data_IF_618588204247
#
_entry.id   IF_618588204247
#
_cell.length_a   1.000
_cell.length_b   1.000
_cell.length_c   1.000
_cell.angle_alpha   90.00
_cell.angle_beta   90.00
_cell.angle_gamma   90.00
#
_symmetry.space_group_name_H-M   'P 1'
#
loop_
_entity.id
_entity.type
_entity.pdbx_description
1 polymer ?
#
# COMPACT_ATOMS: atom_id res chain seq x y z
N UNK A 1 17.05 -26.02 -16.23
CA UNK A 1 17.34 -26.24 -14.77
C UNK A 1 18.18 -26.77 -14.56
N UNK A 2 18.71 -26.10 -13.25
CA UNK A 2 20.46 -25.89 -12.24
C UNK A 2 20.73 -27.24 -12.27
N UNK A 3 21.85 -27.66 -12.56
CA UNK A 3 22.48 -29.39 -12.97
C UNK A 3 23.64 -28.93 -11.90
N UNK A 4 23.51 -29.65 -11.07
CA UNK A 4 24.45 -29.56 -10.03
C UNK A 4 25.88 -30.42 -10.08
N UNK A 5 25.51 -31.06 -10.92
CA UNK A 5 27.03 -32.02 -10.97
C UNK A 5 27.99 -30.95 -11.96
N UNK A 6 27.24 -30.27 -13.60
CA UNK A 6 28.12 -29.61 -13.99
C UNK A 6 28.65 -28.34 -13.21
N UNK A 7 27.97 -28.12 -12.16
CA UNK A 7 28.63 -26.66 -11.05
C UNK A 7 30.03 -27.35 -10.57
N UNK A 8 29.93 -28.74 -9.56
CA UNK A 8 30.73 -29.23 -9.23
C UNK A 8 32.05 -29.50 -9.53
N UNK A 9 31.15 -29.95 -10.87
CA UNK A 9 33.06 -30.30 -12.26
C UNK A 9 33.81 -29.10 -12.52
N UNK A 10 33.40 -27.64 -12.59
CA UNK A 10 33.96 -26.79 -13.01
C UNK A 10 34.17 -25.92 -11.35
N UNK A 11 33.92 -25.85 -10.35
CA UNK A 11 34.04 -25.81 -8.94
C UNK A 11 33.98 -26.64 -7.88
N UNK A 12 34.57 -27.28 -7.51
CA UNK A 12 34.92 -28.46 -6.50
C UNK A 12 34.39 -28.03 -5.25
N UNK A 13 35.18 -26.22 -5.13
CA UNK A 13 34.62 -26.26 -3.67
C UNK A 13 33.35 -25.24 -3.68
N UNK A 14 32.48 -25.58 -4.58
CA UNK A 14 31.30 -24.57 -4.74
C UNK A 14 30.20 -25.12 -3.34
N UNK A 15 30.53 -26.10 -2.85
CA UNK A 15 29.86 -26.89 -1.50
C UNK A 15 31.00 -26.73 -0.66
N UNK A 16 32.38 -26.28 -0.70
CA UNK A 16 32.86 -26.16 0.95
C UNK A 16 32.49 -24.97 1.56
N UNK A 17 31.89 -25.53 2.73
CA UNK A 17 31.60 -24.16 3.66
C UNK A 17 32.88 -24.33 4.56
N UNK A 18 33.97 -23.94 4.00
CA UNK A 18 35.26 -24.34 5.42
C UNK A 18 35.87 -22.68 4.15
N UNK A 19 35.62 -22.09 3.55
CA UNK A 19 36.49 -20.25 3.27
C UNK A 19 35.03 -19.87 3.88
N UNK A 20 36.36 -18.82 4.86
CA UNK A 20 35.09 -18.03 5.92
C UNK A 20 33.88 -17.29 5.11
N UNK A 21 33.04 -18.24 5.02
CA UNK A 21 31.36 -17.53 4.73
C UNK A 21 31.39 -16.39 6.08
N UNK A 22 32.15 -15.44 6.79
CA UNK A 22 31.48 -14.62 7.65
C UNK A 22 30.09 -14.01 7.26
N UNK A 23 29.31 -14.86 7.55
CA UNK A 23 27.72 -14.68 7.62
C UNK A 23 27.69 -13.16 8.12
N UNK A 24 27.85 -11.99 7.83
CA UNK A 24 27.32 -10.75 8.46
C UNK A 24 26.45 -11.07 9.43
N UNK A 25 26.82 -11.36 10.51
CA UNK A 25 25.33 -11.84 11.49
C UNK A 25 24.44 -10.94 11.73
N UNK A 26 24.73 -9.53 11.52
CA UNK A 26 23.85 -8.30 11.40
C UNK A 26 22.45 -8.54 10.31
N UNK A 27 22.98 -9.43 9.24
CA UNK A 27 21.92 -9.53 7.98
C UNK A 27 20.95 -10.46 8.39
N UNK A 28 19.53 -10.38 8.62
CA UNK A 28 18.56 -11.45 9.15
C UNK A 28 17.56 -10.97 7.90
N UNK A 29 16.47 -11.61 8.09
CA UNK A 29 15.22 -11.89 7.32
C UNK A 29 14.01 -11.83 8.29
N UNK A 30 13.02 -11.42 8.22
CA UNK A 30 11.70 -11.13 8.78
C UNK A 30 10.53 -11.45 7.90
N UNK A 31 9.45 -12.26 8.53
CA UNK A 31 8.45 -12.56 7.61
C UNK A 31 7.37 -12.19 8.82
N UNK A 32 6.24 -11.93 8.15
CA UNK A 32 4.66 -10.95 8.66
C UNK A 32 4.11 -11.62 7.89
N UNK A 33 3.65 -12.20 8.51
CA UNK A 33 2.07 -12.69 8.41
C UNK A 33 0.69 -12.14 9.02
N UNK A 34 -0.17 -11.40 8.93
CA UNK A 34 -1.48 -10.53 9.30
C UNK A 34 -2.36 -10.76 8.49
N UNK A 35 -3.44 -11.54 9.32
CA UNK A 35 -5.13 -11.35 8.86
C UNK A 35 -5.38 -9.95 8.58
N UNK A 36 -6.50 -9.59 8.13
CA UNK A 36 -7.57 -8.42 7.58
C UNK A 36 -7.05 -7.50 6.30
N UNK A 37 -7.76 -6.73 5.99
CA UNK A 37 -6.79 -5.67 5.20
C UNK A 37 -6.49 -4.77 5.74
N UNK A 38 -5.73 -4.03 4.78
CA UNK A 38 -5.34 -3.05 4.60
C UNK A 38 -5.24 -1.92 3.68
N UNK A 39 -5.29 -0.83 4.12
CA UNK A 39 -5.08 0.74 3.47
C UNK A 39 -3.88 1.00 2.60
N UNK A 40 -4.69 1.04 1.07
CA UNK A 40 -3.57 1.32 0.25
C UNK A 40 -2.75 2.41 0.71
N UNK A 41 -3.34 3.37 0.71
CA UNK A 41 -2.44 4.68 1.11
C UNK A 41 -1.81 4.47 2.28
N UNK A 42 -2.42 4.48 3.61
CA UNK A 42 -1.15 3.93 4.44
C UNK A 42 -0.21 3.27 4.55
N UNK A 43 -0.49 2.04 2.74
CA UNK A 43 0.83 1.33 3.15
C UNK A 43 1.92 1.87 2.26
N UNK A 44 1.45 2.94 1.26
CA UNK A 44 2.14 3.27 0.58
C UNK A 44 3.09 4.56 1.30
N UNK A 45 1.96 5.28 2.45
CA UNK A 45 3.26 5.81 3.09
C UNK A 45 3.57 5.36 4.52
N UNK A 46 3.32 4.29 4.72
CA UNK A 46 4.18 3.54 5.50
C UNK A 46 5.59 2.76 4.48
N UNK A 47 5.43 2.47 3.62
CA UNK A 47 6.67 2.09 2.73
C UNK A 47 7.29 3.43 2.41
N UNK A 48 6.99 4.44 2.34
CA UNK A 48 8.08 5.39 1.90
C UNK A 48 8.81 6.34 2.69
N UNK A 49 8.03 5.84 4.08
CA UNK A 49 8.80 6.29 4.92
C UNK A 49 9.65 5.27 5.73
N UNK A 50 9.23 4.47 5.22
CA UNK A 50 10.19 2.92 5.97
C UNK A 50 11.55 3.13 5.17
N UNK A 51 11.43 3.57 3.86
CA UNK A 51 12.41 3.31 3.11
C UNK A 51 13.34 4.52 3.37
N UNK A 52 12.75 5.81 3.61
CA UNK A 52 13.41 7.11 3.37
C UNK A 52 14.59 6.67 4.99
N UNK A 53 14.09 5.90 5.89
CA UNK A 53 14.61 5.87 7.63
C UNK A 53 15.45 4.69 7.20
N UNK A 54 15.19 3.67 6.69
CA UNK A 54 15.44 1.97 6.41
C UNK A 54 16.63 1.58 5.74
N UNK A 55 16.02 2.43 4.81
CA UNK A 55 16.24 1.80 3.30
C UNK A 55 17.85 1.22 2.80
N UNK A 56 18.59 2.42 3.60
CA UNK A 56 20.04 1.47 3.56
C UNK A 56 20.42 -0.19 4.26
N UNK A 57 19.68 -0.60 4.70
CA UNK A 57 19.29 -1.43 5.76
C UNK A 57 18.54 -2.56 5.14
N UNK A 58 17.39 -2.02 4.23
CA UNK A 58 16.14 -3.16 3.24
C UNK A 58 17.21 -3.44 2.32
N UNK A 59 17.53 -4.38 2.19
CA UNK A 59 18.37 -5.31 0.84
C UNK A 59 16.91 -5.66 -0.28
N UNK A 60 16.31 -6.16 0.63
CA UNK A 60 15.26 -6.82 -0.48
C UNK A 60 13.82 -7.11 0.50
N UNK A 61 12.34 -6.55 -0.49
CA UNK A 61 11.17 -6.70 0.46
C UNK A 61 10.08 -7.47 -0.60
N UNK A 62 9.66 -8.41 -0.20
CA UNK A 62 8.46 -8.69 -1.13
C UNK A 62 7.12 -9.03 -0.39
N UNK A 63 6.22 -8.76 -0.91
CA UNK A 63 5.10 -9.30 -0.36
C UNK A 63 3.82 -9.71 -1.29
N UNK A 64 2.50 -10.07 -0.61
CA UNK A 64 1.18 -10.16 -1.01
C UNK A 64 0.24 -9.48 -0.18
N UNK A 65 -0.27 -8.66 -0.43
CA UNK A 65 -1.11 -7.81 0.62
C UNK A 65 -2.86 -7.64 0.35
N UNK A 66 -3.86 -7.79 1.45
CA UNK A 66 -5.12 -8.19 1.02
C UNK A 66 -5.29 -6.65 1.27
N UNK A 67 -5.80 -5.72 -0.03
CA UNK A 67 -6.05 -4.43 0.10
C UNK A 67 -7.51 -4.51 0.71
N UNK A 68 -7.57 -3.33 0.91
CA UNK A 68 -9.28 -3.14 1.12
C UNK A 68 -10.18 -2.39 -0.10
N UNK A 69 -11.09 -2.82 -0.56
CA UNK A 69 -12.21 -2.71 -1.45
C UNK A 69 -11.40 -2.86 -2.37
N UNK A 70 -10.19 -3.97 -2.57
CA UNK A 70 -9.60 -4.31 -3.79
C UNK A 70 -10.21 -6.35 -3.99
N UNK A 71 -11.04 -6.36 -4.84
CA UNK A 71 -10.99 -7.81 -4.91
C UNK A 71 -9.32 -8.56 -5.71
N UNK A 72 -8.41 -8.42 -5.95
CA UNK A 72 -7.30 -8.35 -6.01
C UNK A 72 -6.09 -8.57 -5.06
N UNK A 73 -5.32 -9.42 -5.66
CA UNK A 73 -3.94 -10.03 -4.81
C UNK A 73 -3.46 -8.51 -5.32
N UNK A 74 -2.74 -7.74 -4.31
CA UNK A 74 -1.90 -6.46 -4.77
C UNK A 74 -0.43 -7.45 -4.16
N UNK A 75 0.29 -7.48 -4.87
CA UNK A 75 1.79 -7.82 -4.97
C UNK A 75 2.91 -6.69 -5.37
N UNK A 76 3.90 -6.76 -4.35
CA UNK A 76 5.11 -5.89 -4.20
C UNK A 76 6.20 -6.74 -4.15
N UNK A 77 7.41 -6.08 -4.77
CA UNK A 77 8.64 -6.09 -4.73
C UNK A 77 9.01 -4.54 -4.13
N UNK A 78 10.19 -4.58 -3.66
CA UNK A 78 11.28 -3.47 -3.19
C UNK A 78 12.93 -4.17 -3.67
N UNK A 79 13.78 -3.52 -3.73
CA UNK A 79 15.24 -3.61 -4.07
C UNK A 79 15.42 -2.06 -3.75
N UNK A 80 16.68 -1.61 -2.91
CA UNK A 80 16.89 -1.14 -2.27
C UNK A 80 15.81 0.29 -1.77
N UNK A 81 15.95 0.90 -2.58
CA UNK A 81 15.24 2.30 -2.41
C UNK A 81 13.90 2.84 -3.12
N UNK A 82 13.58 1.41 -4.02
CA UNK A 82 12.26 1.23 -5.00
C UNK A 82 11.71 0.36 -4.73
N UNK A 83 10.30 0.79 -4.21
CA UNK A 83 8.99 0.14 -4.14
C UNK A 83 8.01 0.17 -5.35
N UNK A 84 7.77 -1.23 -5.80
CA UNK A 84 6.94 -1.24 -7.13
C UNK A 84 5.74 -2.63 -7.20
N UNK A 85 4.43 -1.83 -6.96
CA UNK A 85 3.51 -3.05 -6.55
C UNK A 85 2.75 -3.20 -7.97
N UNK A 86 1.83 -4.45 -8.01
CA UNK A 86 0.93 -4.27 -9.09
C UNK A 86 -0.47 -5.60 -8.47
N UNK A 87 -1.73 -5.09 -8.89
CA UNK A 87 -2.71 -5.70 -8.57
C UNK A 87 -2.31 -7.12 -9.92
N UNK A 88 -3.07 -8.38 -9.41
CA UNK A 88 -2.86 -9.53 -9.47
C UNK A 88 -4.37 -10.29 -9.79
N UNK A 89 -4.03 -11.81 -9.91
CA UNK A 89 -5.46 -12.45 -9.64
C UNK A 89 -6.12 -11.78 -8.16
N UNK A 90 -7.45 -11.91 -8.43
CA UNK A 90 -8.27 -11.92 -7.68
C UNK A 90 -8.87 -13.41 -6.57
N UNK A 91 -8.24 -13.06 -5.58
CA UNK A 91 -8.89 -13.65 -4.54
C UNK A 91 -9.90 -15.07 -4.49
N UNK A 92 -9.68 -15.87 -4.53
CA UNK A 92 -10.84 -17.10 -4.63
C UNK A 92 -11.94 -16.83 -2.83
N UNK A 93 -13.33 -16.99 -4.06
CA UNK A 93 -14.44 -17.28 -2.86
C UNK A 93 -13.99 -18.19 -1.65
N UNK A 94 -14.69 -17.59 -0.67
CA UNK A 94 -14.04 -18.31 0.35
C UNK A 94 -12.49 -18.34 0.91
N UNK A 95 -12.02 -17.46 0.53
CA UNK A 95 -10.33 -17.55 0.88
C UNK A 95 -9.93 -16.50 1.86
N UNK A 96 -9.29 -16.96 2.86
CA UNK A 96 -8.61 -16.38 3.83
C UNK A 96 -7.96 -15.55 3.14
N UNK A 97 -8.38 -13.81 3.31
CA UNK A 97 -7.47 -12.45 2.74
C UNK A 97 -6.33 -12.58 4.23
N UNK A 98 -5.09 -12.90 4.00
CA UNK A 98 -3.74 -12.09 4.57
C UNK A 98 -2.67 -11.52 4.06
N UNK A 99 -1.78 -11.15 4.50
CA UNK A 99 -0.86 -9.94 4.20
C UNK A 99 0.52 -10.78 4.23
N UNK A 100 0.75 -11.00 3.59
CA UNK A 100 2.14 -11.80 3.71
C UNK A 100 3.44 -11.24 2.67
N UNK A 101 4.52 -10.93 4.04
CA UNK A 101 5.27 -10.17 3.40
C UNK A 101 6.99 -10.89 4.06
N UNK A 102 8.17 -10.57 3.39
CA UNK A 102 9.04 -11.21 3.94
C UNK A 102 10.39 -9.66 3.76
N UNK A 103 11.01 -9.28 4.36
CA UNK A 103 12.01 -8.90 5.03
C UNK A 103 13.27 -9.09 4.47
N UNK A 104 14.58 -8.44 4.01
CA UNK A 104 15.62 -9.10 3.83
C UNK A 104 16.38 -7.76 4.12
N UNK A 105 17.84 -7.78 5.02
CA UNK A 105 18.46 -6.82 5.51
C UNK A 105 19.22 -6.83 6.78
N UNK A 106 19.92 -5.85 7.45
CA UNK A 106 20.61 -5.75 8.12
C UNK A 106 19.91 -5.23 9.49
N UNK A 107 20.49 -5.27 10.55
CA UNK A 107 19.91 -4.41 11.71
C UNK A 107 18.50 -4.15 11.68
N UNK A 108 17.35 -5.30 11.21
CA UNK A 108 15.73 -5.38 11.22
C UNK A 108 15.43 -4.96 12.63
N UNK A 109 14.74 -4.05 12.49
CA UNK A 109 14.19 -4.28 14.08
C UNK A 109 12.34 -5.08 14.00
N UNK A 110 12.58 -5.89 14.09
CA UNK A 110 11.21 -7.21 13.66
C UNK A 110 9.88 -6.74 14.32
N UNK A 111 10.04 -6.12 15.54
CA UNK A 111 8.55 -5.39 16.38
C UNK A 111 8.30 -4.35 16.05
N UNK A 112 9.38 -3.20 15.88
CA UNK A 112 8.84 -2.12 15.46
C UNK A 112 8.11 -2.48 13.43
N UNK A 113 8.74 -3.19 12.70
CA UNK A 113 8.66 -3.59 11.43
C UNK A 113 6.97 -4.31 11.00
N UNK A 114 6.59 -4.89 12.05
CA UNK A 114 5.48 -5.40 12.39
C UNK A 114 4.47 -4.35 13.06
N UNK A 115 4.44 -4.08 14.03
CA UNK A 115 4.02 -2.98 14.84
C UNK A 115 3.58 -2.05 13.82
N UNK A 116 4.82 -1.77 12.95
CA UNK A 116 4.39 -0.46 12.28
C UNK A 116 3.41 -0.64 10.95
N UNK A 117 3.36 -2.05 10.66
CA UNK A 117 2.93 -2.63 9.69
C UNK A 117 1.42 -2.64 9.95
N UNK A 118 1.14 -3.25 11.43
CA UNK A 118 -0.20 -3.45 11.49
C UNK A 118 -1.50 -1.95 11.86
N UNK A 119 -0.32 -0.82 12.32
CA UNK A 119 -1.46 0.38 11.52
C UNK A 119 -1.86 0.66 10.07
N UNK A 120 -1.40 0.27 9.21
CA UNK A 120 -2.13 -0.14 7.96
C UNK A 120 -3.08 -1.19 8.04
N UNK A 121 -3.61 -2.14 8.91
CA UNK A 121 -5.00 -2.72 9.09
C UNK A 121 -6.07 -1.46 9.20
N UNK A 122 -7.04 -1.74 8.33
CA UNK A 122 -8.32 -0.93 8.25
C UNK A 122 -9.02 -1.68 9.54
N UNK A 123 -9.19 -0.67 10.83
CA UNK A 123 -10.08 -0.54 12.05
C UNK A 123 -10.68 0.23 11.95
N UNK A 124 -11.86 0.33 12.78
CA UNK A 124 -12.89 1.05 13.05
C UNK A 124 -12.90 2.41 13.32
N UNK A 125 -11.40 2.22 14.15
CA UNK A 125 -10.57 3.60 14.49
C UNK A 125 -9.65 4.11 13.64
N UNK A 126 -9.38 3.59 12.46
CA UNK A 126 -8.23 3.91 11.51
C UNK A 126 -9.05 4.57 10.28
N UNK A 127 -10.52 4.14 10.11
CA UNK A 127 -11.39 4.70 9.32
C UNK A 127 -11.98 5.97 10.00
N UNK A 128 -12.72 5.73 10.93
CA UNK A 128 -13.16 7.17 12.09
C UNK A 128 -11.68 8.36 11.75
N UNK A 129 -10.97 7.60 11.79
CA UNK A 129 -9.84 9.12 11.54
C UNK A 129 -9.66 9.80 10.67
N UNK A 130 -9.40 8.66 9.55
CA UNK A 130 -9.37 9.25 7.97
C UNK A 130 -10.80 9.90 7.59
N UNK A 131 -11.87 9.34 8.13
CA UNK A 131 -13.00 10.20 8.18
C UNK A 131 -12.94 11.57 8.60
N UNK A 132 -12.61 11.78 9.54
CA UNK A 132 -12.22 13.11 10.82
C UNK A 132 -11.45 13.98 10.14
N UNK A 133 -10.30 13.43 9.36
CA UNK A 133 -9.26 14.28 8.34
C UNK A 133 -9.86 14.95 7.50
N UNK A 134 -11.44 14.41 6.92
CA UNK A 134 -11.69 15.27 5.37
C UNK A 134 -12.54 16.99 5.84
N UNK A 135 -11.86 17.74 4.99
CA UNK A 135 -12.08 19.20 5.06
C UNK A 135 -13.42 19.52 5.18
N UNK A 136 -14.33 18.23 4.74
CA UNK A 136 -15.70 18.80 4.20
C UNK A 136 -16.57 17.22 4.55
N UNK A 137 -17.54 17.75 5.24
CA UNK A 137 -18.85 16.74 5.29
C UNK A 137 -19.74 16.25 4.18
N UNK A 138 -20.33 15.28 4.42
CA UNK A 138 -22.39 14.89 3.74
C UNK A 138 -22.79 16.26 3.76
N UNK A 139 -23.55 16.91 2.88
CA UNK A 139 -24.35 17.97 3.10
C UNK A 139 -23.68 19.52 2.91
N UNK A 140 -22.17 19.17 3.16
CA UNK A 140 -21.22 20.93 2.42
C UNK A 140 -21.59 21.63 1.45
N UNK A 141 -21.92 22.43 1.20
CA UNK A 141 -21.68 23.44 -0.19
C UNK A 141 -20.29 23.29 -0.59
N UNK A 142 -20.00 22.79 -1.98
CA UNK A 142 -18.50 23.37 -2.27
C UNK A 142 -18.79 23.63 -3.88
N UNK A 143 -16.82 24.47 -4.20
CA UNK A 143 -16.69 24.47 -5.71
C UNK A 143 -16.02 23.21 -5.71
N UNK A 144 -15.86 22.47 -7.32
CA UNK A 144 -15.00 21.76 -7.75
C UNK A 144 -14.93 22.09 -9.05
N UNK A 145 -13.09 21.82 -9.15
CA UNK A 145 -12.47 22.41 -10.04
C UNK A 145 -12.62 21.22 -11.43
N UNK A 146 -13.18 21.67 -12.27
CA UNK A 146 -13.78 20.66 -13.36
C UNK A 146 -13.21 21.42 -15.10
N UNK A 147 -13.07 20.71 -16.20
CA UNK A 147 -12.59 20.98 -17.30
C UNK A 147 -13.27 22.81 -17.64
N UNK A 148 -14.51 22.56 -17.14
CA UNK A 148 -15.38 23.91 -17.73
C UNK A 148 -15.00 24.94 -16.46
N UNK A 149 -14.51 25.29 -15.66
CA UNK A 149 -13.84 26.12 -14.41
C UNK A 149 -14.47 25.30 -12.99
N UNK A 150 -14.48 26.04 -12.01
CA UNK A 150 -14.63 26.15 -10.63
C UNK A 150 -16.55 26.14 -10.89
N UNK A 151 -17.34 24.57 -10.51
CA UNK A 151 -18.77 24.56 -10.56
C UNK A 151 -19.17 24.00 -8.84
N UNK A 152 -20.33 24.58 -8.35
CA UNK A 152 -20.96 24.62 -7.28
C UNK A 152 -21.38 23.13 -6.86
N UNK A 153 -21.72 22.18 -5.92
CA UNK A 153 -22.20 21.47 -5.52
C UNK A 153 -22.47 21.70 -4.28
N UNK A 154 -23.01 19.92 -3.96
CA UNK A 154 -23.06 19.44 -2.76
C UNK A 154 -22.19 18.18 -2.30
N UNK A 155 -21.44 18.20 -1.42
CA UNK A 155 -20.97 16.88 -0.72
C UNK A 155 -22.36 15.72 -0.81
N UNK A 156 -22.24 14.46 -1.53
CA UNK A 156 -23.42 13.75 -1.28
C UNK A 156 -22.73 12.11 -0.52
N UNK A 157 -21.28 11.90 -0.44
CA UNK A 157 -20.45 10.82 0.23
C UNK A 157 -19.12 10.98 0.13
N UNK A 158 -18.48 10.39 1.23
CA UNK A 158 -17.02 10.16 1.61
C UNK A 158 -16.47 8.57 1.36
N UNK A 159 -15.09 9.25 1.18
CA UNK A 159 -14.52 7.45 0.84
C UNK A 159 -15.37 7.18 -0.72
N UNK A 160 -15.62 7.71 -1.28
CA UNK A 160 -16.49 7.02 -2.85
C UNK A 160 -15.04 6.23 -3.46
N UNK A 161 -16.07 5.39 -3.94
CA UNK A 161 -15.88 4.31 -4.98
C UNK A 161 -16.14 3.42 -5.97
N UNK A 162 -15.52 3.90 -7.63
CA UNK A 162 -16.68 3.08 -8.14
C UNK A 162 -16.03 2.19 -9.03
N UNK A 163 -16.85 1.33 -9.90
CA UNK A 163 -15.94 0.23 -10.25
C UNK A 163 -14.79 0.34 -11.72
N UNK A 164 -14.74 1.62 -12.32
CA UNK A 164 -13.82 2.08 -13.36
C UNK A 164 -12.45 2.79 -12.64
N UNK A 165 -12.71 2.56 -10.88
CA UNK A 165 -11.36 3.09 -10.39
C UNK A 165 -10.42 2.03 -10.37
N UNK A 166 -9.10 2.61 -9.97
CA UNK A 166 -8.11 1.34 -9.66
C UNK A 166 -8.60 0.67 -8.56
N UNK A 167 -7.84 -0.43 -8.50
CA UNK A 167 -8.73 -1.61 -6.86
C UNK A 167 -7.89 -0.63 -5.99
N UNK A 168 -8.54 -0.62 -4.54
CA UNK A 168 -8.38 -0.14 -3.60
C UNK A 168 -8.35 1.35 -3.27
N UNK A 169 -8.65 2.15 -4.52
CA UNK A 169 -8.73 3.30 -4.50
C UNK A 169 -9.87 3.75 -4.27
N UNK A 170 -9.80 5.39 -3.40
CA UNK A 170 -10.97 6.17 -3.33
C UNK A 170 -10.94 7.58 -3.45
N UNK A 171 -12.18 7.68 -3.92
CA UNK A 171 -11.99 9.32 -3.81
C UNK A 171 -12.66 9.77 -2.19
N UNK A 172 -12.17 11.15 -1.97
CA UNK A 172 -12.27 11.62 -0.48
C UNK A 172 -14.08 12.31 -0.72
N UNK A 173 -14.03 12.39 -1.74
CA UNK A 173 -15.67 12.80 -1.61
C UNK A 173 -16.36 12.75 -3.08
N UNK A 174 -17.80 12.25 -3.04
CA UNK A 174 -18.54 12.58 -4.34
C UNK A 174 -19.47 13.92 -4.38
N UNK A 175 -19.41 14.21 -4.90
CA UNK A 175 -20.15 15.44 -5.29
C UNK A 175 -21.39 15.68 -6.32
N UNK A 176 -22.77 15.90 -6.18
CA UNK A 176 -23.53 16.93 -6.82
C UNK A 176 -23.99 17.95 -7.13
N UNK A 177 -23.35 18.09 -8.59
CA UNK A 177 -23.52 19.38 -8.97
C UNK A 177 -24.77 19.80 -8.80
N UNK A 178 -24.92 21.31 -8.80
CA UNK A 178 -26.49 22.23 -9.26
C UNK A 178 -27.43 21.88 -10.31
N UNK A 179 -26.07 21.45 -11.09
CA UNK A 179 -27.14 20.65 -12.52
C UNK A 179 -27.70 19.79 -12.25
N UNK A 180 -27.20 18.95 -11.08
CA UNK A 180 -27.67 17.39 -10.74
C UNK A 180 -26.46 16.05 -11.60
N UNK A 181 -25.56 16.49 -12.31
CA UNK A 181 -24.45 15.61 -12.51
C UNK A 181 -23.04 15.23 -11.50
N UNK A 182 -23.34 14.25 -11.27
CA UNK A 182 -22.39 13.69 -10.01
C UNK A 182 -20.96 13.67 -10.60
N UNK A 183 -19.90 13.90 -9.84
CA UNK A 183 -18.53 13.87 -9.87
C UNK A 183 -18.35 13.55 -8.84
N UNK A 184 -16.88 13.37 -8.45
CA UNK A 184 -15.96 13.06 -7.61
C UNK A 184 -14.40 14.07 -7.35
N UNK A 185 -14.09 14.29 -6.16
CA UNK A 185 -12.71 14.95 -6.29
C UNK A 185 -11.55 13.98 -5.90
N UNK A 186 -10.71 14.20 -7.07
CA UNK A 186 -10.36 12.82 -6.75
C UNK A 186 -8.75 13.16 -5.54
N UNK A 187 -8.88 13.96 -4.96
CA UNK A 187 -8.36 14.38 -3.71
C UNK A 187 -8.70 15.31 -3.21
N UNK A 188 -8.04 15.33 -1.88
CA UNK A 188 -8.76 16.36 -0.89
C UNK A 188 -7.97 17.55 -0.81
N UNK A 189 -8.33 19.05 -1.52
CA UNK A 189 -6.86 19.69 -2.12
C UNK A 189 -7.38 20.77 -2.62
N UNK A 190 -7.33 22.16 -1.87
CA UNK A 190 -7.70 23.41 -2.61
C UNK A 190 -7.58 23.44 -4.33
N UNK A 191 -6.80 22.59 -5.07
CA UNK A 191 -6.53 22.41 -6.38
C UNK A 191 -8.14 21.88 -7.12
N UNK A 192 -8.50 20.96 -6.16
CA UNK A 192 -9.70 20.03 -7.23
C UNK A 192 -10.89 20.66 -6.09
N UNK A 193 -10.89 20.94 -4.93
CA UNK A 193 -12.25 20.85 -3.54
C UNK A 193 -12.11 22.41 -3.14
N UNK A 194 -12.69 22.78 -2.81
CA UNK A 194 -12.91 24.05 -2.14
C UNK A 194 -14.47 24.96 -1.30
N UNK A 195 -14.49 25.49 -0.03
CA UNK A 195 -15.45 26.19 0.40
C UNK A 195 -16.47 26.62 -0.64
N UNK A 196 -17.73 26.57 -1.52
CA UNK A 196 -18.79 27.11 -1.90
C UNK A 196 -18.85 28.78 -0.75
N UNK A 197 -18.45 29.89 -1.21
CA UNK A 197 -18.58 31.45 -1.07
C UNK A 197 -20.14 31.40 -0.80
#
# INVERSE_FOLDING_TARGET
>A
GFDLQRTLEMDPEFLNTDGEHQHDDSVSSLSINLPGSVDLELVQDWVRDLLREKGADIYRMKGVLSIYRAKQRFFFQGVHMLFDGTFGEPWKEGEARENSMVFIGKNLDHAALRTSFEACLVSEEAMAKKLSSLRFAVGDRVECNTREGWLQGEIIQLMYREEFMPPGMVAPYQIKLDDGVRIYAPADSDMVIRRAT
#
